data_IF_460002113939
#
_entry.id   IF_460002113939
#
_cell.length_a   1.000
_cell.length_b   1.000
_cell.length_c   1.000
_cell.angle_alpha   90.00
_cell.angle_beta   90.00
_cell.angle_gamma   90.00
#
_symmetry.space_group_name_H-M   'P 1'
#
loop_
_entity.id
_entity.type
_entity.pdbx_description
1 polymer ?
#
# COMPACT_ATOMS: atom_id res chain seq x y z
N UNK A 1 -2.10 6.69 7.25
CA UNK A 1 -1.77 5.01 7.15
C UNK A 1 -2.96 4.67 6.98
N UNK A 2 -2.79 3.94 6.63
CA UNK A 2 -4.19 3.50 5.63
C UNK A 2 -4.19 1.73 6.54
N UNK A 3 -5.55 1.34 6.95
CA UNK A 3 -5.80 -0.27 7.15
C UNK A 3 -6.90 -0.73 6.41
N UNK A 4 -6.06 -1.45 5.42
CA UNK A 4 -6.77 -2.37 4.49
C UNK A 4 -7.20 -3.77 5.07
N UNK A 5 -6.94 -3.53 6.43
CA UNK A 5 -7.19 -5.28 6.57
C UNK A 5 -8.30 -5.44 6.35
N UNK A 6 -8.66 -6.91 5.99
CA UNK A 6 -10.51 -7.23 5.74
C UNK A 6 -11.08 -7.06 4.41
N UNK A 7 -10.38 -6.11 3.61
CA UNK A 7 -10.65 -5.82 2.19
C UNK A 7 -9.83 -6.88 1.11
N UNK A 8 -11.18 -7.20 0.43
CA UNK A 8 -10.18 -8.16 -0.78
C UNK A 8 -9.86 -7.24 -1.74
N UNK A 9 -8.81 -7.71 -2.83
CA UNK A 9 -8.11 -6.94 -3.90
C UNK A 9 -9.61 -7.09 -4.96
N UNK A 10 -9.78 -6.05 -5.29
CA UNK A 10 -8.76 -4.82 -5.67
C UNK A 10 -9.05 -3.61 -4.56
N UNK A 11 -9.34 -3.67 -3.43
CA UNK A 11 -10.22 -2.30 -2.36
C UNK A 11 -8.59 -1.75 -1.95
N UNK A 12 -7.87 -2.86 -1.57
CA UNK A 12 -6.96 -1.78 -0.69
C UNK A 12 -6.09 -0.93 -1.75
N UNK A 13 -5.66 -1.36 -2.95
CA UNK A 13 -4.83 -0.97 -3.89
C UNK A 13 -5.85 0.54 -4.58
N UNK A 14 -7.24 0.58 -4.39
CA UNK A 14 -8.11 1.02 -4.42
C UNK A 14 -7.69 2.85 -3.54
N UNK A 15 -7.69 2.08 -2.31
CA UNK A 15 -7.72 2.97 -0.75
C UNK A 15 -6.47 3.76 -1.40
N UNK A 16 -5.60 2.86 -1.40
CA UNK A 16 -3.90 3.84 -1.59
C UNK A 16 -4.10 4.86 -2.85
N UNK A 17 -5.01 4.46 -3.63
CA UNK A 17 -4.41 5.29 -5.04
C UNK A 17 -5.43 6.85 -4.59
N UNK A 18 -6.68 6.39 -3.76
CA UNK A 18 -7.46 7.38 -3.30
C UNK A 18 -6.54 8.44 -2.51
N UNK A 19 -5.80 8.27 -1.42
CA UNK A 19 -4.89 8.44 -0.60
C UNK A 19 -3.85 9.49 -1.45
N UNK A 20 -3.50 8.67 -2.00
CA UNK A 20 -2.66 9.36 -3.21
C UNK A 20 -2.86 10.62 -3.67
N UNK A 21 -3.56 10.22 -4.24
CA UNK A 21 -4.46 11.55 -5.04
C UNK A 21 -5.02 12.67 -4.35
N UNK A 22 -5.02 12.31 -3.52
CA UNK A 22 -5.77 13.40 -2.52
C UNK A 22 -4.99 14.54 -2.09
N UNK A 23 -4.17 13.83 -1.05
CA UNK A 23 -2.68 14.16 -0.40
C UNK A 23 -1.28 13.91 -0.87
N UNK A 24 -0.95 13.20 -2.18
CA UNK A 24 0.00 13.39 -2.55
C UNK A 24 0.88 13.02 -1.05
N UNK A 25 1.05 11.94 -0.41
CA UNK A 25 2.10 11.93 0.94
C UNK A 25 3.68 11.53 0.42
N UNK A 26 4.29 11.94 0.44
CA UNK A 26 5.89 11.69 0.96
C UNK A 26 5.90 10.27 1.79
N UNK A 27 5.38 9.47 2.37
CA UNK A 27 5.45 8.62 3.40
C UNK A 27 3.93 8.07 3.36
N UNK A 28 3.70 6.62 3.32
CA UNK A 28 2.70 6.47 3.34
C UNK A 28 2.25 4.77 3.61
N UNK A 29 2.40 4.38 4.84
CA UNK A 29 2.09 3.06 5.75
C UNK A 29 0.73 2.22 5.24
N UNK A 30 0.54 1.59 4.98
CA UNK A 30 -0.93 0.80 4.68
C UNK A 30 -0.99 -0.86 4.96
N UNK A 31 -1.75 -0.99 5.61
CA UNK A 31 -1.75 -2.40 6.32
C UNK A 31 -2.85 -3.41 5.52
N UNK A 32 -2.25 -3.95 5.44
CA UNK A 32 -3.04 -5.13 4.33
C UNK A 32 -2.46 -6.82 4.83
N UNK A 33 -3.76 -7.85 4.75
CA UNK A 33 -3.76 -8.70 5.25
C UNK A 33 -3.72 -10.01 3.91
N UNK A 34 -3.41 -9.42 3.39
CA UNK A 34 -3.77 -10.24 1.77
C UNK A 34 -2.37 -10.52 0.68
N UNK A 35 -1.55 -11.35 0.60
CA UNK A 35 -0.68 -11.26 -0.70
C UNK A 35 -0.86 -11.09 -1.81
N UNK A 36 -1.67 -10.90 -2.03
CA UNK A 36 -2.17 -10.52 -3.18
C UNK A 36 -2.49 -8.49 -3.51
N UNK A 37 -2.94 -8.01 -2.06
CA UNK A 37 -2.64 -6.85 -2.06
C UNK A 37 -1.16 -6.03 -2.22
N UNK A 38 -0.35 -6.86 -1.20
CA UNK A 38 0.98 -6.16 -1.69
C UNK A 38 1.69 -6.10 -2.97
N UNK A 39 1.04 -7.31 -3.77
CA UNK A 39 2.03 -7.61 -4.73
C UNK A 39 1.07 -5.66 -5.68
N UNK A 40 -0.37 -5.80 -5.46
CA UNK A 40 -1.19 -5.22 -6.51
C UNK A 40 -0.86 -3.15 -5.58
N UNK A 41 -0.38 -3.34 -4.50
CA UNK A 41 0.03 -1.52 -3.77
C UNK A 41 1.32 -1.86 -4.57
N UNK A 42 2.58 -2.61 -4.42
CA UNK A 42 4.18 -2.34 -5.14
C UNK A 42 3.69 -1.89 -6.23
N UNK A 43 2.89 -2.86 -7.29
CA UNK A 43 3.17 -1.95 -8.38
C UNK A 43 2.62 -0.83 -8.54
N UNK A 44 1.28 -0.43 -8.26
CA UNK A 44 0.72 0.98 -8.24
C UNK A 44 1.82 1.97 -7.86
N UNK A 45 2.61 1.32 -6.72
CA UNK A 45 3.50 2.70 -6.26
C UNK A 45 4.53 2.63 -7.08
N UNK A 46 5.37 1.60 -7.49
CA UNK A 46 5.70 2.14 -8.78
C UNK A 46 5.64 2.67 -10.01
N UNK A 47 4.42 2.74 -10.29
CA UNK A 47 4.13 3.30 -11.46
C UNK A 47 3.50 4.77 -11.21
N UNK A 48 3.35 4.60 -9.89
CA UNK A 48 3.42 6.32 -9.42
C UNK A 48 4.47 7.21 -8.92
N UNK A 49 5.88 6.39 -8.92
CA UNK A 49 6.53 7.17 -8.43
C UNK A 49 6.96 7.20 -7.43
N UNK A 50 6.74 6.01 -6.23
CA UNK A 50 6.84 5.60 -5.13
C UNK A 50 7.60 4.29 -4.74
N UNK A 51 8.85 4.45 -3.84
CA UNK A 51 9.41 2.79 -3.86
C UNK A 51 8.40 2.37 -2.36
N UNK A 52 8.27 1.11 -3.08
CA UNK A 52 7.65 0.43 -1.80
C UNK A 52 8.23 -0.93 -1.06
N UNK A 53 7.94 -0.39 0.20
CA UNK A 53 8.73 -1.71 1.32
C UNK A 53 7.68 -2.60 1.65
N UNK A 54 7.79 -3.99 2.04
CA UNK A 54 7.05 -4.52 2.31
C UNK A 54 7.33 -5.27 3.96
N UNK A 55 6.83 -5.53 4.81
CA UNK A 55 7.15 -6.49 5.94
C UNK A 55 5.82 -7.53 6.76
N UNK A 56 6.27 -8.18 6.81
CA UNK A 56 5.51 -9.32 7.34
C UNK A 56 5.41 -8.77 9.03
N UNK A 57 4.31 -8.55 9.44
CA UNK A 57 4.42 -7.84 10.58
C UNK A 57 3.34 -8.75 11.81
N UNK A 58 2.70 -10.04 11.07
CA UNK A 58 2.16 -10.74 11.75
C UNK A 58 1.44 -12.15 11.25
N UNK A 59 0.79 -12.89 11.21
CA UNK A 59 0.02 -14.25 10.61
C UNK A 59 -0.51 -13.72 9.36
N UNK A 60 -0.20 -13.82 8.09
CA UNK A 60 -0.68 -13.51 7.58
C UNK A 60 -1.16 -11.46 7.11
N UNK A 61 -0.07 -10.66 7.73
CA UNK A 61 -0.49 -9.40 7.64
C UNK A 61 0.81 -8.87 7.65
N UNK A 62 0.79 -8.02 6.86
CA UNK A 62 2.01 -6.88 5.96
C UNK A 62 1.55 -5.33 5.87
N UNK A 63 2.74 -4.82 6.14
CA UNK A 63 2.90 -3.20 6.27
C UNK A 63 3.69 -2.89 4.99
N UNK A 64 3.40 -2.21 4.51
CA UNK A 64 3.57 -1.48 3.14
C UNK A 64 4.24 -0.07 3.49
N UNK A 65 5.27 0.16 3.31
CA UNK A 65 6.26 1.67 3.58
C UNK A 65 5.97 2.02 2.05
N UNK A 66 5.11 3.01 1.47
CA UNK A 66 5.32 3.75 0.33
C UNK A 66 5.83 4.79 0.39
N UNK A 67 7.10 5.26 0.02
CA UNK A 67 7.98 6.08 -0.28
C UNK A 67 8.15 7.36 -1.31
N UNK A 68 7.71 8.15 -1.78
CA UNK A 68 8.10 9.04 -2.62
C UNK A 68 9.61 9.38 -3.42
N UNK A 69 9.43 8.71 -4.54
CA UNK A 69 10.84 9.13 -5.03
C UNK A 69 11.43 10.36 -5.24
N UNK A 70 11.65 11.12 -5.00
CA UNK A 70 12.30 12.46 -5.75
C UNK A 70 12.78 12.31 -6.93
#
# INVERSE_FOLDING_TARGET
MIDARGYSCPMPVVMVQKEVKKNAPNTLEVLVDDPCAVENITRFAHNNGYEAASRETGDEEFTLTLTKKV
#
